data_IF_232344544789
#
_entry.id   IF_232344544789
#
_cell.length_a   1.000
_cell.length_b   1.000
_cell.length_c   1.000
_cell.angle_alpha   90.00
_cell.angle_beta   90.00
_cell.angle_gamma   90.00
#
_symmetry.space_group_name_H-M   'P 1'
#
loop_
_entity.id
_entity.type
_entity.pdbx_description
1 polymer ?
#
# COMPACT_ATOMS: atom_id res chain seq x y z
N UNK A 1 -0.72 1.23 -7.89
CA UNK A 1 -0.42 0.17 -8.90
C UNK A 1 -1.00 -0.67 -9.19
N UNK A 2 -1.31 -1.24 -10.18
CA UNK A 2 -1.87 -2.37 -10.17
C UNK A 2 -1.10 -3.73 -11.18
N UNK A 3 -0.95 -4.94 -10.64
CA UNK A 3 -0.18 -6.40 -11.26
C UNK A 3 -1.08 -7.32 -11.33
N UNK A 4 -0.79 -8.01 -11.78
CA UNK A 4 -1.27 -9.61 -11.68
C UNK A 4 0.14 -10.68 -11.22
N UNK A 5 -0.42 -11.40 -10.90
CA UNK A 5 0.25 -12.46 -9.73
C UNK A 5 -0.12 -13.79 -10.99
N UNK A 6 1.00 -14.67 -11.04
CA UNK A 6 0.76 -16.29 -11.59
C UNK A 6 -0.08 -17.34 -10.32
N UNK A 7 -0.17 -18.69 -11.12
CA UNK A 7 -0.26 -19.37 -9.81
C UNK A 7 1.18 -19.70 -8.52
N UNK A 8 2.26 -19.66 -9.05
CA UNK A 8 3.19 -19.24 -8.54
C UNK A 8 3.31 -18.18 -7.20
N UNK A 9 2.52 -17.01 -7.73
CA UNK A 9 2.06 -15.80 -6.55
C UNK A 9 3.56 -14.74 -7.52
N UNK A 10 4.14 -15.50 -8.03
CA UNK A 10 4.92 -14.09 -8.98
C UNK A 10 4.41 -13.26 -9.70
N UNK A 11 5.28 -11.89 -10.12
CA UNK A 11 4.45 -11.22 -10.75
C UNK A 11 4.36 -11.82 -12.43
N UNK A 12 3.35 -11.76 -13.17
CA UNK A 12 3.23 -12.08 -14.54
C UNK A 12 3.69 -10.90 -15.45
N UNK A 13 5.00 -11.05 -16.42
CA UNK A 13 4.95 -10.77 -17.25
C UNK A 13 4.27 -10.57 -18.90
N UNK A 14 2.97 -11.08 -18.35
CA UNK A 14 2.23 -11.08 -19.86
C UNK A 14 1.35 -10.12 -19.42
N UNK A 15 0.94 -9.49 -18.38
CA UNK A 15 0.20 -8.12 -17.71
C UNK A 15 1.09 -6.87 -17.73
N UNK A 16 1.15 -6.17 -17.93
CA UNK A 16 1.89 -4.46 -18.03
C UNK A 16 1.37 -4.11 -16.20
N UNK A 17 2.41 -3.82 -15.23
CA UNK A 17 2.22 -3.48 -14.51
C UNK A 17 1.37 -2.06 -14.44
N UNK A 18 0.69 -1.60 -14.33
CA UNK A 18 -0.45 -0.43 -14.06
C UNK A 18 0.56 0.61 -12.93
N UNK A 19 1.09 1.72 -13.23
CA UNK A 19 2.04 2.55 -12.53
C UNK A 19 1.12 3.76 -12.51
N UNK A 20 0.71 4.98 -11.88
CA UNK A 20 0.12 5.98 -11.73
C UNK A 20 -0.03 6.26 -10.27
N UNK A 21 -0.03 8.13 -10.23
CA UNK A 21 0.13 8.90 -9.31
C UNK A 21 -0.34 9.99 -9.07
N UNK A 22 -0.79 10.37 -8.23
CA UNK A 22 -1.05 12.00 -8.40
C UNK A 22 -0.81 12.50 -6.68
N UNK A 23 -0.77 13.46 -6.79
CA UNK A 23 -0.75 14.75 -5.71
C UNK A 23 -1.53 15.42 -5.08
N UNK A 24 -2.82 15.42 -5.84
CA UNK A 24 -4.08 16.53 -5.70
C UNK A 24 -5.20 15.58 -4.60
N UNK A 25 -4.23 14.41 -3.70
CA UNK A 25 -4.45 13.61 -2.56
C UNK A 25 -5.11 12.84 -2.65
N UNK A 26 -6.33 11.79 -1.60
CA UNK A 26 -6.44 10.76 -1.18
C UNK A 26 -7.90 10.42 -2.51
N UNK A 27 -8.67 11.25 -2.60
CA UNK A 27 -9.72 11.23 -3.46
C UNK A 27 -9.23 11.23 -5.26
N UNK A 28 -8.44 12.08 -5.41
CA UNK A 28 -7.82 11.69 -6.88
C UNK A 28 -6.70 10.77 -6.98
N UNK A 29 -6.27 9.91 -5.62
CA UNK A 29 -6.07 8.38 -6.07
C UNK A 29 -6.98 7.55 -6.35
N UNK A 30 -8.17 7.39 -5.26
CA UNK A 30 -9.28 6.84 -5.57
C UNK A 30 -10.08 6.63 -6.94
N UNK A 31 -9.90 7.82 -7.41
CA UNK A 31 -10.54 8.11 -8.94
C UNK A 31 -9.58 7.43 -9.91
N UNK A 32 -8.57 7.67 -9.95
CA UNK A 32 -7.40 7.22 -10.65
C UNK A 32 -7.33 5.54 -10.44
N UNK A 33 -7.74 5.08 -9.33
CA UNK A 33 -7.77 3.38 -9.48
C UNK A 33 -8.89 2.74 -9.94
N UNK A 34 -10.16 3.99 -9.38
CA UNK A 34 -11.42 3.42 -10.13
C UNK A 34 -11.51 3.20 -11.58
N UNK A 35 -11.02 4.55 -12.38
CA UNK A 35 -10.73 4.71 -13.61
C UNK A 35 -10.12 3.54 -14.21
N UNK A 36 -8.98 2.97 -13.83
CA UNK A 36 -7.91 2.10 -14.17
C UNK A 36 -8.99 0.20 -13.37
N UNK A 37 -9.50 0.46 -12.71
CA UNK A 37 -10.44 -1.08 -12.52
C UNK A 37 -11.26 -1.31 -13.16
N UNK A 38 -12.01 0.15 -13.53
CA UNK A 38 -13.30 -0.29 -14.66
C UNK A 38 -12.56 -0.62 -16.07
N UNK A 39 -11.50 -0.14 -16.22
CA UNK A 39 -10.58 -0.33 -17.44
C UNK A 39 -10.36 -1.68 -17.94
N UNK A 40 -9.96 -2.28 -16.88
CA UNK A 40 -9.00 -3.62 -16.98
C UNK A 40 -10.16 -4.94 -16.73
N UNK A 41 -11.23 -4.56 -16.56
CA UNK A 41 -12.47 -5.82 -16.26
C UNK A 41 -12.54 -6.99 -15.39
N UNK A 42 -11.87 -5.60 -14.56
CA UNK A 42 -11.84 -6.86 -13.08
C UNK A 42 -12.49 -7.51 -12.61
N UNK A 43 -13.70 -7.57 -13.13
CA UNK A 43 -15.03 -8.59 -12.60
C UNK A 43 -14.75 -10.03 -12.97
N UNK A 44 -13.59 -10.21 -14.12
CA UNK A 44 -13.42 -11.53 -14.76
C UNK A 44 -12.29 -12.24 -13.63
N UNK A 45 -11.38 -11.45 -13.16
CA UNK A 45 -10.42 -11.82 -12.16
C UNK A 45 -10.67 -12.50 -11.35
N UNK A 46 -9.95 -13.98 -11.05
CA UNK A 46 -10.02 -14.78 -10.10
C UNK A 46 -10.06 -14.78 -8.82
N UNK A 47 -8.90 -14.01 -8.40
CA UNK A 47 -8.36 -13.63 -7.21
C UNK A 47 -8.16 -11.86 -7.32
N UNK A 48 -9.13 -11.14 -6.50
CA UNK A 48 -8.37 -9.25 -6.84
C UNK A 48 -7.87 -9.84 -4.88
N UNK A 49 -6.58 -8.80 -4.66
CA UNK A 49 -6.25 -8.62 -3.76
C UNK A 49 -5.65 -7.05 -3.37
N UNK A 50 -6.04 -6.38 -2.53
CA UNK A 50 -5.81 -5.06 -2.06
C UNK A 50 -5.06 -5.28 -1.10
N UNK A 51 -3.69 -4.42 -1.58
CA UNK A 51 -2.55 -4.32 -0.26
C UNK A 51 -2.19 -3.09 -0.10
N UNK A 52 -2.06 -2.10 0.99
CA UNK A 52 -1.39 -0.86 1.40
C UNK A 52 -0.73 -0.85 2.41
N UNK A 53 -0.36 -0.09 3.17
CA UNK A 53 -0.17 0.25 4.14
C UNK A 53 -1.36 0.47 4.94
N UNK A 54 -1.08 0.91 6.44
CA UNK A 54 -2.16 0.44 7.78
C UNK A 54 -3.31 1.78 7.25
N UNK A 55 -2.85 3.33 6.77
CA UNK A 55 -3.23 4.46 7.18
C UNK A 55 -4.51 4.77 6.79
N UNK A 56 -5.70 5.29 7.88
CA UNK A 56 -6.66 5.37 7.84
C UNK A 56 -8.08 5.66 6.76
N UNK A 57 -6.94 6.52 6.30
CA UNK A 57 -7.73 7.19 4.71
C UNK A 57 -8.42 6.08 3.62
N UNK A 58 -7.11 5.28 3.05
CA UNK A 58 -7.17 3.96 2.60
C UNK A 58 -8.23 3.26 2.99
N UNK A 59 -8.33 2.73 3.90
CA UNK A 59 -9.27 2.06 4.32
C UNK A 59 -10.50 2.09 4.57
N UNK A 60 -10.66 3.70 4.61
CA UNK A 60 -12.05 4.18 4.72
C UNK A 60 -12.83 3.82 3.53
N UNK A 61 -11.78 3.85 2.29
CA UNK A 61 -12.11 4.35 0.66
C UNK A 61 -12.02 3.00 -0.01
N UNK A 62 -11.37 1.72 0.37
CA UNK A 62 -11.51 0.75 -0.44
C UNK A 62 -12.51 -0.04 -0.55
N UNK A 63 -13.52 0.03 0.68
CA UNK A 63 -14.90 -1.10 0.71
C UNK A 63 -15.79 -0.22 -0.29
N UNK A 64 -16.16 0.74 -0.21
CA UNK A 64 -17.21 1.63 -1.02
C UNK A 64 -16.60 1.75 -2.50
N UNK A 65 -15.31 1.98 -3.23
CA UNK A 65 -14.70 2.06 -4.17
C UNK A 65 -15.19 0.18 -4.75
N UNK A 66 -14.63 -0.96 -4.10
CA UNK A 66 -14.78 -1.98 -4.67
C UNK A 66 -16.65 -2.39 -4.54
N UNK A 67 -17.46 -2.24 -3.80
CA UNK A 67 -18.76 -1.93 -3.89
C UNK A 67 -19.22 -1.39 -4.84
N UNK A 68 -18.95 -0.48 -5.55
CA UNK A 68 -19.31 0.42 -6.92
C UNK A 68 -19.03 -0.23 -7.88
N UNK A 69 -18.04 -1.06 -8.00
CA UNK A 69 -17.40 -2.14 -9.13
C UNK A 69 -17.80 -3.26 -8.80
N UNK A 70 -18.85 -3.66 -8.09
CA UNK A 70 -19.70 -4.86 -8.09
C UNK A 70 -18.48 -6.11 -7.58
N UNK A 71 -17.71 -5.53 -6.53
CA UNK A 71 -16.26 -7.22 -6.09
C UNK A 71 -16.95 -7.08 -4.79
N UNK A 72 -17.83 -6.84 -3.72
CA UNK A 72 -18.09 -6.96 -3.05
C UNK A 72 -18.11 -8.56 -2.65
N UNK A 73 -17.20 -8.72 -1.72
CA UNK A 73 -17.27 -10.64 -1.40
C UNK A 73 -15.67 -10.93 -2.12
N UNK A 74 -15.67 -10.34 -3.39
CA UNK A 74 -14.46 -11.10 -4.07
C UNK A 74 -13.35 -10.49 -3.97
N UNK A 75 -12.34 -9.98 -2.82
CA UNK A 75 -11.87 -9.63 -2.81
C UNK A 75 -10.89 -9.90 -1.48
N UNK A 76 -9.72 -9.31 -1.60
CA UNK A 76 -8.75 -9.82 0.14
C UNK A 76 -8.28 -8.52 0.29
N UNK A 77 -8.03 -8.34 1.75
CA UNK A 77 -7.51 -6.99 2.29
C UNK A 77 -6.24 -7.32 3.09
N UNK A 78 -5.05 -6.93 2.85
CA UNK A 78 -4.08 -6.83 4.20
C UNK A 78 -3.33 -5.93 3.54
N UNK A 79 -2.77 -5.69 5.21
CA UNK A 79 -1.99 -4.11 5.65
C UNK A 79 -0.45 -5.06 5.44
N UNK A 80 0.37 -4.29 4.49
CA UNK A 80 2.05 -4.50 4.16
C UNK A 80 2.34 -5.25 5.18
N UNK A 81 3.07 -6.23 5.27
CA UNK A 81 3.48 -6.52 6.42
C UNK A 81 4.93 -6.06 6.90
N UNK A 82 5.31 -5.96 5.90
CA UNK A 82 6.65 -4.76 6.83
C UNK A 82 6.57 -3.61 7.63
N UNK A 83 5.07 -2.91 7.20
CA UNK A 83 5.01 -1.92 7.78
C UNK A 83 4.08 -1.96 8.94
N UNK A 84 3.62 -3.42 8.94
CA UNK A 84 3.19 -3.75 10.33
C UNK A 84 4.09 -4.29 11.10
N UNK A 85 4.85 -4.94 10.86
CA UNK A 85 6.39 -4.77 11.82
C UNK A 85 7.29 -3.57 12.13
N UNK A 86 7.01 -2.33 11.16
CA UNK A 86 7.94 -1.51 11.73
C UNK A 86 6.47 -0.98 12.58
N UNK A 87 5.40 -0.80 12.89
CA UNK A 87 4.66 -0.23 13.97
C UNK A 87 4.55 -1.29 15.12
N UNK A 88 4.91 -2.53 14.93
CA UNK A 88 5.14 -3.70 16.43
C UNK A 88 6.50 -2.96 17.19
N UNK A 89 7.46 -2.39 16.27
CA UNK A 89 8.68 -1.89 16.74
C UNK A 89 8.64 -0.40 17.18
N UNK A 90 7.98 0.05 16.57
CA UNK A 90 7.54 1.42 17.28
C UNK A 90 6.80 1.33 18.69
N UNK A 91 5.94 0.55 18.55
CA UNK A 91 5.26 0.02 19.95
C UNK A 91 6.29 -0.33 20.98
N UNK A 92 7.07 -1.25 20.78
CA UNK A 92 8.28 -1.75 21.17
C UNK A 92 9.02 -0.70 22.47
N UNK A 93 8.97 0.39 21.03
CA UNK A 93 10.16 1.09 21.74
C UNK A 93 9.58 2.44 22.56
N UNK A 94 8.66 2.61 23.07
CA UNK A 94 7.78 3.09 23.61
C UNK A 94 7.67 2.86 25.53
N UNK A 95 8.33 1.65 25.52
CA UNK A 95 9.12 0.69 26.69
C UNK A 95 10.36 1.00 26.92
N UNK A 96 10.11 2.20 27.50
CA UNK A 96 11.76 3.04 27.56
C UNK A 96 12.18 2.06 28.75
N UNK A 97 12.23 1.39 29.13
CA UNK A 97 12.59 0.53 30.40
C UNK A 97 13.04 -0.50 29.80
N UNK A 98 13.11 -1.29 28.85
CA UNK A 98 13.43 -2.36 27.89
C UNK A 98 14.74 -1.82 27.33
N UNK A 99 15.62 -3.05 27.74
CA UNK A 99 17.37 -2.80 26.52
C UNK A 99 16.71 -3.23 25.42
N UNK A 100 17.92 -3.21 24.29
CA UNK A 100 17.56 -3.61 23.45
C UNK A 100 17.56 -4.95 22.93
N UNK A 101 18.17 -5.87 23.70
CA UNK A 101 17.73 -7.63 23.21
C UNK A 101 16.32 -7.48 24.10
N UNK A 102 15.61 -7.46 24.64
CA UNK A 102 13.99 -7.43 25.24
C UNK A 102 13.44 -7.19 24.22
N UNK A 103 13.31 -5.95 23.72
CA UNK A 103 12.71 -5.08 22.12
C UNK A 103 12.76 -6.09 21.19
N UNK A 104 14.06 -6.17 21.04
CA UNK A 104 13.98 -7.47 19.86
C UNK A 104 13.12 -8.86 20.10
N UNK A 105 13.83 -9.45 20.98
CA UNK A 105 12.62 -10.65 21.40
C UNK A 105 10.87 -10.47 20.92
N UNK A 106 10.27 -9.01 21.65
CA UNK A 106 9.52 -9.06 21.88
C UNK A 106 8.80 -8.97 20.49
N UNK A 107 9.16 -8.20 19.32
CA UNK A 107 8.92 -7.65 18.14
C UNK A 107 8.93 -9.08 17.56
N UNK A 108 10.39 -10.33 17.45
CA UNK A 108 10.62 -11.71 17.48
C UNK A 108 9.55 -12.18 16.88
N UNK A 109 8.76 -12.13 18.13
CA UNK A 109 7.77 -12.95 19.18
C UNK A 109 6.54 -12.78 18.10
N UNK A 110 5.85 -11.47 17.90
CA UNK A 110 4.93 -10.75 17.66
C UNK A 110 5.30 -10.70 15.96
N UNK A 111 6.18 -10.90 15.06
CA UNK A 111 6.53 -10.98 14.08
C UNK A 111 5.73 -12.68 13.82
N UNK A 112 6.75 -13.47 14.59
CA UNK A 112 6.45 -15.00 14.23
C UNK A 112 4.86 -15.40 14.39
N UNK A 113 4.06 -14.68 15.45
CA UNK A 113 2.96 -14.70 15.41
C UNK A 113 1.78 -14.34 13.96
N UNK A 114 2.03 -13.43 13.58
CA UNK A 114 1.43 -12.74 12.54
C UNK A 114 1.78 -13.87 11.41
N UNK A 115 3.23 -14.27 11.13
CA UNK A 115 3.81 -14.94 10.24
C UNK A 115 3.16 -16.40 10.73
N UNK A 116 2.37 -17.13 11.35
CA UNK A 116 2.09 -18.12 11.53
C UNK A 116 0.55 -18.22 11.31
N UNK A 117 -0.04 -16.66 11.50
CA UNK A 117 -1.49 -16.21 11.35
C UNK A 117 -2.06 -16.66 12.88
N UNK A 118 -1.15 -16.63 13.93
CA UNK A 118 -1.78 -16.30 15.52
C UNK A 118 -2.53 -15.51 15.92
N UNK A 119 -3.55 -14.79 14.88
CA UNK A 119 -3.44 -13.53 15.37
C UNK A 119 -4.63 -13.23 16.31
N UNK A 120 -4.89 -14.01 16.72
CA UNK A 120 -6.02 -13.74 18.43
C UNK A 120 -4.88 -13.52 19.07
N UNK A 121 -3.56 -14.63 19.18
CA UNK A 121 -2.56 -14.55 20.17
C UNK A 121 -1.91 -13.14 20.05
N UNK A 122 -1.67 -12.42 19.13
CA UNK A 122 -1.26 -11.43 18.69
C UNK A 122 -1.80 -10.34 19.49
N UNK A 123 -3.33 -10.29 19.43
CA UNK A 123 -4.04 -9.19 19.71
C UNK A 123 -4.06 -9.13 21.34
N UNK A 124 -3.90 -10.38 21.91
CA UNK A 124 -4.48 -10.66 23.31
C UNK A 124 -2.40 -9.96 24.06
N UNK A 125 -1.48 -10.04 23.28
CA UNK A 125 -0.75 -9.78 23.47
C UNK A 125 -0.09 -8.44 23.47
N UNK A 126 -0.47 -7.64 22.16
CA UNK A 126 -0.96 -6.14 22.25
C UNK A 126 -1.20 -5.11 23.24
N UNK A 127 -2.85 -5.73 23.80
CA UNK A 127 -3.57 -5.62 24.25
C UNK A 127 -3.17 -5.31 25.85
N UNK A 128 -1.88 -6.54 26.61
CA UNK A 128 -1.61 -6.62 27.54
C UNK A 128 -0.36 -5.96 27.70
N UNK A 129 0.53 -5.54 25.86
CA UNK A 129 1.19 -4.94 26.40
C UNK A 129 0.89 -3.45 26.88
N UNK A 130 0.11 -2.63 26.28
CA UNK A 130 -0.43 -1.51 26.27
C UNK A 130 -1.82 -1.39 27.60
N UNK A 131 -1.84 -2.37 28.07
CA UNK A 131 -2.19 -2.26 29.59
C UNK A 131 -2.34 -0.95 30.68
N UNK A 132 -2.95 -0.76 30.44
CA UNK A 132 -2.69 0.56 31.77
C UNK A 132 -1.49 1.99 31.02
N UNK A 133 -1.79 2.07 29.67
CA UNK A 133 -0.66 3.16 29.08
C UNK A 133 -1.86 4.01 28.48
N UNK A 134 -1.67 5.54 28.76
CA UNK A 134 -2.56 6.49 28.11
C UNK A 134 -2.09 7.17 27.48
N UNK A 135 -0.77 7.24 26.98
CA UNK A 135 0.20 8.51 26.11
C UNK A 135 -0.70 8.15 24.81
N UNK A 136 -0.36 9.38 24.08
CA UNK A 136 -1.00 9.14 22.77
C UNK A 136 0.07 8.45 21.73
N UNK A 137 0.56 8.56 21.64
CA UNK A 137 2.15 7.48 20.86
C UNK A 137 1.36 5.87 21.15
N UNK A 138 1.20 5.80 22.46
CA UNK A 138 1.09 4.32 22.59
C UNK A 138 -0.67 3.79 22.20
N UNK A 139 -1.54 4.95 22.18
CA UNK A 139 -3.25 4.65 21.89
C UNK A 139 -3.04 4.58 20.38
N UNK A 140 -2.28 5.67 20.00
CA UNK A 140 -2.38 5.61 18.05
C UNK A 140 -1.71 4.17 17.59
N UNK A 141 -0.34 3.84 18.57
CA UNK A 141 0.53 2.39 17.74
C UNK A 141 -0.37 1.26 17.98
N UNK A 142 -1.30 1.21 19.18
CA UNK A 142 -2.04 -0.04 19.65
C UNK A 142 -3.19 0.09 19.11
N UNK A 143 -3.91 1.27 18.42
CA UNK A 143 -5.28 1.20 18.00
C UNK A 143 -4.94 1.00 16.37
N UNK A 144 -3.52 1.23 15.73
CA UNK A 144 -3.54 1.17 14.72
C UNK A 144 -3.55 -0.59 14.32
N UNK A 145 -2.44 -1.36 15.47
CA UNK A 145 -2.20 -2.58 15.58
C UNK A 145 -3.53 -3.88 15.87
N UNK A 146 -4.49 -3.29 16.62
CA UNK A 146 -5.74 -3.90 16.86
C UNK A 146 -6.53 -3.58 16.08
N UNK A 147 -6.84 -2.44 14.97
CA UNK A 147 -8.04 -2.13 14.43
C UNK A 147 -7.73 -2.91 13.26
N UNK A 148 -6.07 -3.27 12.47
CA UNK A 148 -5.93 -4.17 11.46
C UNK A 148 -6.46 -5.46 11.52
N UNK A 149 -5.92 -5.60 13.01
CA UNK A 149 -5.87 -7.57 12.90
C UNK A 149 -7.22 -7.69 13.58
N UNK A 150 -8.19 -7.11 14.49
CA UNK A 150 -9.63 -7.31 14.19
C UNK A 150 -10.57 -7.17 12.97
N UNK A 151 -9.75 -6.18 12.12
CA UNK A 151 -10.27 -5.98 10.88
C UNK A 151 -9.62 -7.33 9.70
N UNK A 152 -9.55 -8.08 10.37
CA UNK A 152 -8.89 -9.73 9.55
C UNK A 152 -7.74 -9.26 8.42
N UNK A 153 -7.38 -7.95 8.70
CA UNK A 153 -5.82 -7.68 7.14
C UNK A 153 -4.64 -8.24 8.13
N UNK A 154 -4.39 -9.06 9.21
CA UNK A 154 -2.91 -9.34 9.37
C UNK A 154 -3.20 -10.66 9.26
N UNK A 155 -4.03 -11.68 8.56
CA UNK A 155 -3.77 -13.20 8.36
C UNK A 155 -2.52 -13.40 7.05
N UNK A 156 -1.73 -13.48 7.41
CA UNK A 156 -0.69 -13.39 6.62
C UNK A 156 -0.41 -14.84 6.15
N UNK A 157 -0.99 -15.91 7.17
CA UNK A 157 -0.55 -16.98 7.08
C UNK A 157 -1.71 -17.51 6.03
N UNK A 158 -2.58 -16.98 5.76
CA UNK A 158 -3.79 -17.73 4.55
C UNK A 158 -3.20 -16.66 3.72
N UNK A 159 -2.88 -15.63 3.45
CA UNK A 159 -2.22 -14.73 2.40
C UNK A 159 -0.85 -15.78 1.81
N UNK A 160 -0.01 -16.46 2.23
CA UNK A 160 1.02 -17.05 2.24
C UNK A 160 0.57 -18.33 1.33
N UNK A 161 -0.54 -19.11 2.22
CA UNK A 161 -0.90 -20.44 1.15
C UNK A 161 -1.56 -20.30 0.43
N UNK A 162 -2.49 -19.09 0.08
CA UNK A 162 -2.74 -18.75 -0.97
C UNK A 162 -1.76 -18.58 -2.20
N UNK A 163 -0.48 -18.50 -1.99
CA UNK A 163 0.46 -17.83 -2.51
C UNK A 163 0.16 -16.63 -3.35
N UNK A 164 -0.40 -15.72 -1.90
CA UNK A 164 -0.53 -14.64 -2.31
C UNK A 164 0.72 -13.07 -2.05
N UNK A 165 1.34 -11.97 -2.52
CA UNK A 165 1.91 -11.37 -1.87
C UNK A 165 1.63 -10.63 -0.29
N UNK A 166 2.53 -10.91 0.40
CA UNK A 166 1.68 -10.03 1.74
C UNK A 166 2.47 -8.53 2.15
N UNK A 167 3.42 -7.92 1.00
CA UNK A 167 4.15 -7.09 1.37
C UNK A 167 3.75 -5.99 0.06
N UNK A 168 4.24 -4.83 0.06
CA UNK A 168 4.04 -4.20 -1.20
C UNK A 168 5.44 -3.68 -1.42
N UNK A 169 6.64 -4.39 -1.55
CA UNK A 169 8.02 -4.02 -1.84
C UNK A 169 7.97 -3.92 -3.76
N UNK A 170 6.91 -4.11 -3.98
CA UNK A 170 6.72 -4.07 -5.71
C UNK A 170 6.61 -2.22 -6.14
N UNK A 171 5.68 -1.93 -5.08
CA UNK A 171 5.45 -0.46 -5.33
C UNK A 171 5.96 0.31 -4.38
N UNK A 172 6.88 -0.08 -3.68
CA UNK A 172 8.25 0.99 -2.78
C UNK A 172 9.05 1.13 -3.72
N UNK A 173 9.75 0.13 -4.86
CA UNK A 173 10.41 0.00 -5.82
C UNK A 173 10.13 0.78 -7.36
N UNK A 174 8.48 0.91 -7.19
CA UNK A 174 7.85 2.07 -8.22
C UNK A 174 8.15 3.47 -7.67
N UNK A 175 7.65 3.74 -6.11
CA UNK A 175 7.96 4.47 -5.08
C UNK A 175 9.34 5.57 -5.68
N UNK A 176 9.83 4.71 -5.52
CA UNK A 176 11.47 4.76 -5.82
C UNK A 176 12.18 5.44 -6.62
N UNK A 177 11.68 4.84 -7.89
CA UNK A 177 12.11 4.95 -9.61
C UNK A 177 11.23 6.01 -9.77
N UNK A 178 10.01 6.34 -9.43
CA UNK A 178 8.87 7.25 -10.29
C UNK A 178 9.15 8.27 -9.38
N UNK A 179 9.16 9.06 -8.04
CA UNK A 179 8.95 9.83 -7.03
C UNK A 179 10.57 10.23 -6.37
N UNK A 180 11.04 9.09 -6.08
CA UNK A 180 13.01 9.24 -5.02
C UNK A 180 13.84 9.83 -6.07
N UNK A 181 13.71 9.28 -6.70
CA UNK A 181 14.89 9.36 -8.27
C UNK A 181 15.06 10.82 -8.71
N UNK A 182 13.57 11.58 -8.71
CA UNK A 182 13.90 12.31 -9.44
C UNK A 182 13.03 14.06 -8.80
N UNK A 183 12.00 13.40 -8.03
CA UNK A 183 11.10 14.76 -7.33
C UNK A 183 11.75 15.01 -5.95
N UNK A 184 12.60 13.88 -5.45
CA UNK A 184 13.32 14.21 -4.05
C UNK A 184 14.72 14.28 -4.38
N UNK A 185 15.25 15.44 -3.94
CA UNK A 185 16.63 15.12 -3.65
C UNK A 185 17.22 16.31 -3.51
N UNK A 186 18.06 16.88 -2.65
CA UNK A 186 19.13 17.75 -2.25
C UNK A 186 18.90 19.28 -3.46
N UNK A 187 18.52 19.98 -3.01
CA UNK A 187 18.34 21.51 -3.69
C UNK A 187 17.41 21.24 -4.82
N UNK A 188 16.54 20.06 -4.74
CA UNK A 188 15.64 20.34 -6.14
C UNK A 188 14.23 20.33 -5.45
N UNK A 189 13.55 22.00 -6.18
CA UNK A 189 12.21 22.45 -5.62
C UNK A 189 11.40 22.32 -6.88
N UNK A 190 10.35 22.08 -6.32
CA UNK A 190 9.13 22.13 -7.38
C UNK A 190 7.76 22.88 -6.85
N UNK A 191 7.40 23.56 -8.11
CA UNK A 191 6.03 23.93 -7.69
C UNK A 191 4.84 22.68 -7.65
N UNK A 192 3.88 22.04 -7.19
CA UNK A 192 2.83 21.34 -7.15
C UNK A 192 2.80 21.14 -8.38
N UNK A 193 2.19 21.79 -9.22
CA UNK A 193 1.67 22.30 -10.75
C UNK A 193 3.22 21.02 -11.39
N UNK A 194 4.14 21.76 -11.24
CA UNK A 194 5.51 20.87 -11.93
C UNK A 194 5.80 19.27 -11.43
N UNK A 195 5.42 19.44 -10.08
CA UNK A 195 5.72 18.01 -9.81
C UNK A 195 5.09 17.14 -9.81
N UNK A 196 3.61 17.81 -10.44
CA UNK A 196 2.42 16.56 -10.62
C UNK A 196 3.05 16.21 -12.30
N UNK A 197 3.24 17.26 -12.92
CA UNK A 197 3.41 17.03 -14.63
C UNK A 197 4.46 16.11 -14.53
N UNK A 198 5.57 16.12 -13.69
CA UNK A 198 6.84 15.16 -13.58
C UNK A 198 6.36 13.92 -13.38
N UNK A 199 5.37 14.17 -12.71
CA UNK A 199 4.94 12.67 -12.28
C UNK A 199 4.11 11.71 -12.53
N UNK A 200 3.24 12.49 -13.51
CA UNK A 200 2.46 11.71 -14.82
C UNK A 200 3.72 11.23 -15.93
N UNK A 201 5.00 11.80 -16.67
CA UNK A 201 5.33 12.04 -16.90
C UNK A 201 6.67 10.85 -16.75
N UNK A 202 7.06 10.65 -15.34
CA UNK A 202 7.36 9.30 -15.13
C UNK A 202 6.85 8.12 -14.73
N UNK A 203 5.76 8.03 -14.36
CA UNK A 203 4.64 7.09 -14.75
C UNK A 203 4.61 6.65 -15.47
N UNK A 204 3.99 7.43 -16.76
CA UNK A 204 4.11 6.85 -18.48
C UNK A 204 5.08 5.88 -18.87
N UNK A 205 6.38 6.70 -18.55
CA UNK A 205 7.57 6.30 -19.02
C UNK A 205 7.60 4.85 -18.52
N UNK A 206 7.59 4.64 -16.73
CA UNK A 206 7.98 3.66 -16.28
C UNK A 206 7.16 2.37 -16.23
N UNK A 207 5.87 2.75 -16.58
CA UNK A 207 5.11 2.05 -17.46
C UNK A 207 5.30 1.05 -18.39
N UNK A 208 6.15 2.13 -19.48
CA UNK A 208 6.65 1.87 -20.82
C UNK A 208 4.97 1.71 -22.01
N UNK A 209 4.75 3.20 -21.15
CA UNK A 209 3.25 3.71 -22.22
C UNK A 209 3.56 5.22 -22.74
N UNK A 210 4.40 5.55 -22.80
CA UNK A 210 4.95 6.46 -23.92
C UNK A 210 5.03 7.32 -24.62
N UNK A 211 4.26 5.97 -25.75
CA UNK A 211 3.45 6.11 -26.82
C UNK A 211 1.81 6.99 -26.41
N UNK A 212 1.56 6.89 -25.51
CA UNK A 212 0.06 7.40 -25.19
C UNK A 212 0.27 8.76 -25.40
N UNK A 213 1.48 9.60 -24.19
CA UNK A 213 2.02 10.92 -24.72
C UNK A 213 2.45 11.43 -25.48
N UNK A 214 2.78 10.80 -26.61
CA UNK A 214 2.87 11.01 -27.76
C UNK A 214 1.72 11.18 -28.57
N UNK A 215 0.61 9.98 -28.79
CA UNK A 215 -0.37 10.56 -29.17
C UNK A 215 -1.50 11.85 -28.65
N UNK A 216 -1.32 11.70 -27.24
CA UNK A 216 -1.88 12.76 -26.92
C UNK A 216 -1.13 14.64 -26.92
N UNK A 217 0.05 14.31 -27.32
CA UNK A 217 0.69 15.55 -27.94
C UNK A 217 0.32 15.96 -29.53
N UNK A 218 0.45 14.76 -29.79
CA UNK A 218 0.42 14.83 -31.71
C UNK A 218 -1.40 15.50 -31.87
N UNK A 219 -2.31 14.49 -30.86
CA UNK A 219 -3.91 15.27 -31.71
C UNK A 219 -4.16 16.30 -30.38
N UNK A 220 -3.15 17.01 -30.18
CA UNK A 220 -3.44 18.68 -29.12
C UNK A 220 -2.46 19.60 -30.50
N UNK A 221 -3.55 20.71 -30.84
CA UNK A 221 -3.32 21.49 -31.44
C UNK A 221 -2.83 22.36 -31.17
N UNK A 222 -1.04 22.76 -31.59
CA UNK A 222 -0.67 23.87 -31.30
C UNK A 222 -1.69 24.85 -30.95
N UNK A 223 -0.98 25.85 -29.95
CA UNK A 223 -1.53 26.96 -29.85
C UNK A 223 -1.11 27.99 -30.68
N UNK A 224 -1.85 28.78 -31.20
CA UNK A 224 -1.19 29.40 -32.46
C UNK A 224 -0.89 30.87 -31.40
N UNK A 225 0.18 31.19 -31.46
CA UNK A 225 0.85 32.36 -30.74
C UNK A 225 0.23 33.46 -31.25
N UNK A 226 -0.59 34.31 -30.51
CA UNK A 226 -1.15 35.38 -30.72
C UNK A 226 -0.63 36.40 -30.47
#
# INVERSE_FOLDING_TARGET
>A
MIYVVNEKGRISHEFAPVIDGTLRGPDAVFRLLEFYLSQLEITDAKKILFIADGARWIWLRVAPLLRRLGLEGRYRQWVDFYHVIEHVNALAALRTSWRSPERKRWVSRQRSRLWRGEVKAFIAEVEKFCEGRRGQDWLRERDYLLGHARGGRLDYAKARRAKLPIGSGTMESAIRRVVNLRLKGASIFWTEEHAEQMLLLRTYYKAKRWEVLETMALATPLATAA
#
